data_IF_357087148416
#
_entry.id   IF_357087148416
#
_cell.length_a   1.000
_cell.length_b   1.000
_cell.length_c   1.000
_cell.angle_alpha   90.00
_cell.angle_beta   90.00
_cell.angle_gamma   90.00
#
_symmetry.space_group_name_H-M   'P 1'
#
loop_
_entity.id
_entity.type
_entity.pdbx_description
1 polymer ?
#
# COMPACT_ATOMS: atom_id res chain seq x y z
N UNK A 1 -6.98 -7.84 21.97
CA UNK A 1 -7.39 -6.19 21.40
C UNK A 1 -5.82 -5.58 21.12
N UNK A 2 -6.17 -5.15 19.89
CA UNK A 2 -4.58 -4.61 19.72
C UNK A 2 -4.88 -3.05 19.80
N UNK A 3 -3.87 -2.92 20.64
CA UNK A 3 -3.90 -1.10 21.37
C UNK A 3 -3.58 -0.50 19.94
N UNK A 4 -3.48 0.91 20.29
CA UNK A 4 -3.00 1.92 19.18
C UNK A 4 -1.95 2.42 19.55
N UNK A 5 -1.22 3.02 18.79
CA UNK A 5 0.18 3.03 18.10
C UNK A 5 1.07 3.67 17.10
N UNK A 6 1.76 4.44 17.42
CA UNK A 6 2.26 5.05 16.31
C UNK A 6 4.22 4.49 16.06
N UNK A 7 3.92 4.48 14.74
CA UNK A 7 5.75 4.54 14.12
C UNK A 7 6.12 6.15 13.33
N UNK A 8 7.01 6.16 13.70
CA UNK A 8 7.89 7.36 13.25
C UNK A 8 8.76 7.10 13.13
N UNK A 9 9.27 7.26 11.67
CA UNK A 9 10.50 7.02 10.63
C UNK A 9 11.68 8.34 10.53
N UNK A 10 12.96 8.75 10.49
CA UNK A 10 13.47 9.40 10.39
C UNK A 10 13.72 10.16 8.66
N UNK A 11 13.62 10.89 8.66
CA UNK A 11 13.46 11.62 7.46
C UNK A 11 14.81 11.09 6.04
N UNK A 12 16.40 10.88 6.46
CA UNK A 12 16.90 10.33 5.85
C UNK A 12 16.88 8.56 5.49
N UNK A 13 15.83 8.06 6.97
CA UNK A 13 15.37 6.61 6.25
C UNK A 13 14.63 6.52 5.15
N UNK A 14 13.50 7.37 5.79
CA UNK A 14 12.48 7.95 4.03
C UNK A 14 12.69 7.46 3.04
N UNK A 15 13.99 8.86 2.71
CA UNK A 15 14.44 8.81 1.08
C UNK A 15 15.09 7.16 0.56
N UNK A 16 15.51 6.52 1.70
CA UNK A 16 16.11 5.45 1.69
C UNK A 16 15.32 4.02 1.13
N UNK A 17 13.51 4.50 1.32
CA UNK A 17 12.88 3.55 1.24
C UNK A 17 11.85 3.61 0.13
N UNK A 18 11.96 4.73 -0.78
CA UNK A 18 11.26 5.69 -1.53
C UNK A 18 9.20 6.17 -1.52
N UNK A 19 9.03 5.98 -0.25
CA UNK A 19 7.94 6.24 0.71
C UNK A 19 7.93 6.31 2.33
N UNK A 20 6.97 7.21 2.91
CA UNK A 20 7.61 7.51 4.36
C UNK A 20 6.21 6.30 4.59
N UNK A 21 7.18 5.59 5.54
CA UNK A 21 6.28 4.52 6.70
C UNK A 21 5.64 5.16 7.57
N UNK A 22 6.24 6.41 8.10
CA UNK A 22 5.58 6.83 9.27
C UNK A 22 3.73 6.53 9.30
N UNK A 23 3.32 6.30 10.54
CA UNK A 23 1.74 6.21 11.11
C UNK A 23 1.33 6.35 12.11
N UNK A 24 0.12 6.62 12.07
CA UNK A 24 -0.58 6.17 13.75
C UNK A 24 -1.41 5.46 13.34
N UNK A 25 -2.14 4.67 14.32
CA UNK A 25 -3.11 3.90 14.29
C UNK A 25 -3.91 4.03 15.68
N UNK A 26 -5.60 4.00 15.68
CA UNK A 26 -5.87 3.61 17.08
C UNK A 26 -6.97 2.29 17.07
N UNK A 27 -6.83 1.85 18.22
CA UNK A 27 -7.64 0.62 18.55
C UNK A 27 -8.72 0.19 17.86
N UNK A 28 -8.75 -0.81 17.02
CA UNK A 28 -9.81 -0.99 16.06
C UNK A 28 -9.60 -0.66 14.66
N UNK A 29 -9.13 0.23 14.42
CA UNK A 29 -8.70 0.61 12.81
C UNK A 29 -8.10 -0.59 12.06
N UNK A 30 -9.45 -0.42 10.48
CA UNK A 30 -8.52 -1.27 9.81
C UNK A 30 -7.66 -1.33 9.33
N UNK A 31 -6.90 -2.29 8.81
CA UNK A 31 -5.48 -2.86 8.56
C UNK A 31 -5.22 -2.27 7.22
N UNK A 32 -6.37 -1.94 6.10
CA UNK A 32 -6.57 -1.19 4.87
C UNK A 32 -6.37 0.31 5.30
N UNK A 33 -6.65 0.85 6.87
CA UNK A 33 -6.49 2.38 6.58
C UNK A 33 -5.38 2.64 7.45
N UNK A 34 -4.31 1.75 7.35
CA UNK A 34 -3.34 2.08 8.05
C UNK A 34 -2.04 1.57 7.91
N UNK A 35 -1.87 0.35 6.49
CA UNK A 35 -0.79 0.14 5.84
C UNK A 35 -0.98 0.75 4.22
N UNK A 36 0.28 0.72 3.84
CA UNK A 36 0.69 1.81 2.86
C UNK A 36 1.13 0.79 1.56
N UNK A 37 0.56 1.49 0.11
CA UNK A 37 1.15 0.46 -0.96
C UNK A 37 2.58 0.11 -0.79
N UNK A 38 3.15 1.27 -0.18
CA UNK A 38 4.73 0.99 -0.17
C UNK A 38 5.19 0.17 0.50
N UNK A 39 4.27 -0.76 1.75
CA UNK A 39 4.84 -1.75 3.06
C UNK A 39 4.70 -3.01 2.01
N UNK A 40 3.99 -3.02 0.34
CA UNK A 40 4.06 -4.43 -0.40
C UNK A 40 4.81 -4.37 -1.64
N UNK A 41 5.59 -3.30 -1.39
CA UNK A 41 6.08 -2.88 -2.71
C UNK A 41 7.30 -4.18 -3.09
N UNK A 42 7.90 -5.02 -2.62
CA UNK A 42 8.42 -5.71 -3.00
C UNK A 42 7.76 -7.02 -2.51
N UNK A 43 7.06 -7.24 -2.43
CA UNK A 43 6.16 -8.48 -1.63
C UNK A 43 4.98 -8.47 -2.69
N UNK A 44 3.99 -8.26 -2.62
CA UNK A 44 2.49 -8.54 -3.51
C UNK A 44 2.99 -7.88 -4.48
N UNK A 45 3.61 -6.34 -4.88
CA UNK A 45 3.85 -5.66 -5.93
C UNK A 45 2.37 -5.12 -6.40
N UNK A 46 1.28 -4.36 -5.00
CA UNK A 46 -0.02 -4.12 -5.48
C UNK A 46 0.27 -2.91 -6.83
N UNK A 47 1.64 -2.03 -6.85
CA UNK A 47 1.86 -1.24 -7.47
C UNK A 47 1.57 -1.54 -8.76
N UNK A 48 1.48 -2.75 -9.15
CA UNK A 48 1.53 -3.06 -11.06
C UNK A 48 0.22 -3.00 -11.46
N UNK A 49 -1.08 -3.41 -10.25
CA UNK A 49 -2.05 -2.92 -10.71
C UNK A 49 -2.63 -1.99 -11.27
N UNK A 50 -3.67 -1.95 -12.25
CA UNK A 50 -4.49 0.16 -12.99
C UNK A 50 -5.42 -0.43 -12.26
N UNK A 51 -6.55 0.91 -12.23
CA UNK A 51 -7.88 1.26 -11.67
C UNK A 51 -8.84 0.09 -12.28
N UNK A 52 -8.43 -0.24 -13.97
CA UNK A 52 -9.02 -0.76 -14.61
C UNK A 52 -9.10 -2.24 -14.68
N UNK A 53 -8.55 -2.92 -13.79
CA UNK A 53 -8.17 -4.26 -13.34
C UNK A 53 -8.54 -4.46 -12.13
N UNK A 54 -8.45 -3.72 -11.27
CA UNK A 54 -9.22 -3.32 -9.47
C UNK A 54 -10.52 -3.07 -9.94
N UNK A 55 -11.48 -2.66 -10.80
CA UNK A 55 -12.54 -2.67 -11.21
C UNK A 55 -13.19 -3.78 -11.15
N UNK A 56 -12.61 -4.79 -12.01
CA UNK A 56 -13.73 -6.36 -12.26
C UNK A 56 -12.85 -7.17 -11.13
N UNK A 57 -12.38 -6.90 -10.09
CA UNK A 57 -11.94 -7.62 -8.95
C UNK A 57 -13.44 -6.97 -7.61
N UNK A 58 -13.67 -5.68 -7.95
CA UNK A 58 -14.53 -5.25 -6.84
C UNK A 58 -15.88 -4.85 -7.29
N UNK A 59 -15.83 -5.09 -8.86
CA UNK A 59 -17.34 -4.88 -9.50
C UNK A 59 -17.80 -3.78 -9.37
N UNK A 60 -17.01 -2.77 -9.31
CA UNK A 60 -17.05 -0.73 -9.26
C UNK A 60 -17.24 -0.66 -10.47
N UNK A 61 -18.06 0.24 -11.08
CA UNK A 61 -18.38 1.06 -12.09
C UNK A 61 -17.54 2.25 -11.91
N UNK A 62 -16.26 2.50 -12.76
CA UNK A 62 -15.27 3.61 -12.52
C UNK A 62 -16.18 5.46 -12.84
N UNK A 63 -16.77 5.26 -13.94
CA UNK A 63 -17.61 6.30 -14.20
C UNK A 63 -18.00 6.70 -13.03
N UNK A 64 -18.80 5.59 -12.01
CA UNK A 64 -19.28 6.60 -10.55
C UNK A 64 -18.38 6.86 -9.24
N UNK A 65 -17.24 6.34 -9.26
CA UNK A 65 -16.30 6.57 -8.67
C UNK A 65 -15.48 8.19 -8.60
N UNK A 66 -16.37 8.59 -7.66
CA UNK A 66 -15.22 10.02 -7.12
C UNK A 66 -13.65 10.12 -7.51
N UNK A 67 -13.33 10.87 -8.28
CA UNK A 67 -12.19 11.27 -8.53
C UNK A 67 -11.19 11.42 -7.17
N UNK A 68 -11.65 12.25 -6.32
CA UNK A 68 -11.38 12.51 -4.98
C UNK A 68 -11.52 10.45 -3.89
N UNK A 69 -12.10 9.94 -4.11
CA UNK A 69 -11.91 8.33 -3.77
C UNK A 69 -10.34 7.88 -4.33
N UNK A 70 -9.75 8.06 -5.00
CA UNK A 70 -8.49 7.97 -4.82
C UNK A 70 -7.60 8.60 -4.23
N UNK A 71 -6.64 8.42 -3.35
CA UNK A 71 -6.20 9.21 -2.04
C UNK A 71 -5.27 9.67 -3.04
N UNK A 72 -4.37 9.09 -3.56
CA UNK A 72 -3.19 9.50 -4.67
C UNK A 72 -3.45 10.55 -5.57
N UNK A 73 -4.31 10.87 -5.97
CA UNK A 73 -4.99 11.83 -7.08
C UNK A 73 -4.60 13.07 -6.85
N UNK A 74 -4.88 13.32 -5.28
CA UNK A 74 -4.01 14.58 -5.06
C UNK A 74 -3.12 15.42 -4.53
N UNK A 75 -2.00 14.15 -5.06
CA UNK A 75 -0.54 14.56 -4.72
C UNK A 75 -0.70 14.37 -6.64
N UNK A 76 -1.04 14.61 -7.49
CA UNK A 76 -0.43 14.24 -8.92
C UNK A 76 -0.61 16.19 -9.10
N UNK A 77 0.68 16.30 -10.22
CA UNK A 77 1.01 17.50 -10.90
C UNK A 77 0.57 17.27 -12.08
N UNK A 78 0.15 18.37 -12.74
CA UNK A 78 -0.64 18.29 -13.88
C UNK A 78 0.65 18.22 -14.85
N UNK A 79 2.16 18.08 -15.07
CA UNK A 79 3.20 17.71 -15.17
C UNK A 79 3.10 16.13 -15.61
N UNK A 80 2.67 16.06 -14.16
CA UNK A 80 3.55 14.48 -13.84
C UNK A 80 2.27 13.74 -14.45
N UNK A 81 1.15 13.98 -14.68
CA UNK A 81 -0.02 13.42 -15.26
C UNK A 81 0.00 13.47 -16.94
N UNK A 82 0.62 14.17 -17.44
CA UNK A 82 1.04 14.79 -18.70
C UNK A 82 1.85 13.62 -19.33
N UNK A 83 2.86 13.34 -18.41
CA UNK A 83 4.17 12.39 -18.64
C UNK A 83 3.88 11.06 -18.58
N UNK A 84 2.67 10.42 -17.40
CA UNK A 84 2.50 9.52 -16.85
C UNK A 84 1.62 8.55 -18.46
N UNK A 85 0.55 9.44 -18.41
CA UNK A 85 -1.06 8.75 -18.87
C UNK A 85 -0.55 9.32 -20.60
N UNK A 86 -0.61 8.41 -21.71
CA UNK A 86 -0.01 8.00 -22.79
C UNK A 86 -0.73 9.16 -23.65
N UNK A 87 -0.39 10.16 -24.54
CA UNK A 87 -2.06 11.09 -25.35
C UNK A 87 -2.43 11.92 -24.82
N UNK A 88 -2.26 11.87 -23.17
CA UNK A 88 -3.07 12.97 -22.44
C UNK A 88 -2.73 14.54 -22.71
N UNK A 89 -1.46 14.80 -23.22
CA UNK A 89 -1.00 15.74 -23.88
C UNK A 89 -1.23 16.43 -25.19
N UNK A 90 -1.73 15.65 -25.59
CA UNK A 90 -2.32 15.59 -27.16
C UNK A 90 -4.09 16.44 -26.79
N UNK A 91 -4.44 16.14 -25.85
CA UNK A 91 -5.77 16.41 -25.31
C UNK A 91 -5.95 18.00 -25.52
N UNK A 92 -7.06 18.81 -25.60
CA UNK A 92 -7.36 19.97 -25.06
C UNK A 92 -7.83 19.93 -23.71
N UNK A 93 -7.85 21.09 -23.35
CA UNK A 93 -7.96 21.42 -21.54
C UNK A 93 -9.62 21.27 -21.54
N UNK A 94 -10.51 21.37 -22.35
CA UNK A 94 -12.10 20.82 -22.48
C UNK A 94 -12.34 19.98 -22.51
N UNK A 95 -11.00 18.91 -23.04
CA UNK A 95 -11.46 17.54 -22.96
C UNK A 95 -11.03 16.42 -21.65
N UNK A 96 -10.60 17.39 -20.38
CA UNK A 96 -10.33 17.00 -19.21
C UNK A 96 -10.48 17.60 -18.34
N UNK A 97 -11.74 17.83 -17.61
CA UNK A 97 -12.35 18.73 -17.03
C UNK A 97 -12.20 19.03 -15.63
N UNK A 98 -11.49 17.90 -14.83
CA UNK A 98 -11.24 18.16 -13.73
C UNK A 98 -9.21 19.42 -13.77
N UNK A 99 -8.91 18.96 -15.09
CA UNK A 99 -7.65 19.80 -15.28
C UNK A 99 -8.11 21.21 -15.73
N UNK A 100 -8.82 21.85 -16.37
CA UNK A 100 -9.42 22.63 -16.64
C UNK A 100 -10.34 23.49 -15.58
N UNK A 101 -10.89 22.67 -14.85
CA UNK A 101 -11.28 23.50 -13.63
C UNK A 101 -10.37 23.77 -12.76
N UNK A 102 -8.82 23.24 -12.26
CA UNK A 102 -8.13 23.09 -11.63
C UNK A 102 -6.96 24.56 -12.55
N UNK A 103 -7.03 24.50 -13.80
CA UNK A 103 -6.09 26.12 -14.42
C UNK A 103 -6.71 26.98 -14.40
N UNK A 104 -8.24 26.71 -14.62
CA UNK A 104 -9.19 27.92 -14.85
C UNK A 104 -8.81 28.84 -13.37
N UNK A 105 -8.86 27.86 -11.95
CA UNK A 105 -8.71 28.82 -10.71
C UNK A 105 -7.51 29.77 -10.60
N UNK A 106 -6.45 28.95 -11.20
CA UNK A 106 -4.98 29.48 -11.05
C UNK A 106 -4.90 30.18 -12.20
N UNK A 107 -5.56 30.81 -13.68
CA UNK A 107 -5.30 31.50 -14.46
C UNK A 107 -6.42 32.42 -14.69
N UNK A 108 -6.24 33.79 -14.92
CA UNK A 108 -7.56 34.43 -15.61
C UNK A 108 -7.82 33.90 -16.75
N UNK A 109 -8.79 33.62 -16.82
CA UNK A 109 -9.75 33.41 -18.73
C UNK A 109 -8.74 34.18 -19.80
N UNK A 110 -8.98 36.00 -19.31
CA UNK A 110 -8.16 36.78 -20.32
C UNK A 110 -6.43 36.11 -21.22
N UNK A 111 -5.77 35.48 -19.68
CA UNK A 111 -4.36 35.17 -19.86
C UNK A 111 -4.18 34.36 -21.28
N UNK A 112 -5.52 33.16 -21.56
CA UNK A 112 -5.75 32.54 -22.29
C UNK A 112 -6.34 32.95 -24.17
N UNK A 113 -6.43 34.52 -23.97
CA UNK A 113 -6.87 35.26 -25.08
C UNK A 113 -5.81 35.45 -26.30
N UNK A 114 -6.06 34.16 -27.07
CA UNK A 114 -3.89 34.21 -27.97
C UNK A 114 -4.27 33.41 -28.40
N UNK A 115 -5.04 32.02 -27.22
CA UNK A 115 -4.88 30.38 -27.90
C UNK A 115 -5.97 29.98 -28.63
N UNK A 116 -6.35 29.40 -29.39
CA UNK A 116 -7.02 29.32 -29.79
C UNK A 116 -7.17 27.68 -30.96
N UNK A 117 -8.05 26.75 -30.79
CA UNK A 117 -8.23 25.68 -31.68
C UNK A 117 -7.47 24.75 -31.22
N UNK A 118 -6.58 24.41 -31.69
CA UNK A 118 -5.28 23.48 -31.87
C UNK A 118 -4.19 23.85 -31.01
N UNK A 119 -4.16 25.13 -30.23
CA UNK A 119 -3.46 25.29 -29.51
C UNK A 119 -3.56 25.38 -28.10
N UNK A 120 -5.09 25.03 -27.73
CA UNK A 120 -4.97 24.55 -26.78
C UNK A 120 -4.92 23.23 -25.61
N UNK A 121 -4.09 22.47 -26.79
CA UNK A 121 -3.44 20.94 -26.52
C UNK A 121 -2.81 21.67 -24.84
N UNK A 122 -3.23 20.06 -24.06
CA UNK A 122 -2.23 20.04 -22.72
C UNK A 122 -0.91 20.45 -22.95
N UNK A 123 0.08 19.74 -23.94
CA UNK A 123 1.06 20.01 -23.94
C UNK A 123 1.28 21.45 -24.39
N UNK A 124 0.71 21.85 -25.12
CA UNK A 124 1.04 23.54 -25.72
C UNK A 124 0.92 24.22 -24.30
N UNK A 125 0.21 24.41 -23.72
CA UNK A 125 -0.32 24.92 -22.54
C UNK A 125 0.72 25.15 -21.33
N UNK A 126 1.51 24.06 -21.32
CA UNK A 126 2.39 23.54 -20.02
C UNK A 126 3.88 24.01 -21.01
N UNK A 127 4.20 24.03 -22.23
CA UNK A 127 5.18 24.67 -22.59
C UNK A 127 5.07 25.86 -22.98
N UNK A 128 3.88 26.71 -22.99
CA UNK A 128 3.73 28.23 -22.80
C UNK A 128 3.58 29.00 -21.34
N UNK A 129 3.25 28.41 -20.65
CA UNK A 129 3.03 28.46 -19.05
C UNK A 129 3.77 27.58 -17.88
N UNK A 130 4.75 27.01 -17.62
CA UNK A 130 5.32 26.05 -17.53
C UNK A 130 4.98 25.67 -15.70
N UNK A 131 4.38 26.91 -15.32
CA UNK A 131 3.73 26.94 -13.89
C UNK A 131 2.81 26.19 -13.62
N UNK A 132 2.24 25.85 -15.06
CA UNK A 132 0.76 25.05 -14.45
C UNK A 132 0.95 24.11 -14.13
N UNK A 133 1.95 23.34 -14.86
CA UNK A 133 2.74 21.89 -14.54
C UNK A 133 2.88 21.67 -13.26
N UNK A 134 3.20 22.80 -12.40
CA UNK A 134 3.23 22.39 -10.75
C UNK A 134 2.12 22.78 -9.73
N UNK A 135 0.81 22.78 -10.56
CA UNK A 135 -0.60 22.63 -10.09
C UNK A 135 -1.07 21.05 -10.17
N UNK A 136 -1.27 21.13 -8.60
CA UNK A 136 -1.87 20.05 -7.95
C UNK A 136 -3.11 19.49 -7.56
N UNK A 137 -3.72 18.97 -8.40
CA UNK A 137 -5.25 18.19 -8.17
C UNK A 137 -5.84 18.30 -6.52
N UNK A 138 -5.10 18.14 -6.14
CA UNK A 138 -5.55 18.18 -3.66
C UNK A 138 -5.75 19.73 -4.32
N UNK A 139 -5.19 20.69 -5.17
CA UNK A 139 -6.03 22.23 -4.68
C UNK A 139 -7.22 22.51 -4.79
N UNK A 140 -8.21 21.41 -5.61
CA UNK A 140 -9.80 21.32 -5.66
C UNK A 140 -10.69 20.96 -5.04
N UNK A 141 -9.35 20.32 -3.64
CA UNK A 141 -10.12 20.04 -2.27
C UNK A 141 -11.41 19.02 -2.70
N UNK A 142 -12.45 19.52 -1.93
CA UNK A 142 -13.83 18.95 -2.13
C UNK A 142 -14.45 19.04 -3.91
N UNK A 143 -13.49 19.37 -4.49
CA UNK A 143 -14.22 19.73 -6.36
C UNK A 143 -14.20 18.22 -6.53
N UNK A 144 -13.22 17.57 -6.41
CA UNK A 144 -12.63 16.45 -6.93
C UNK A 144 -13.30 15.60 -6.69
N UNK A 145 -14.64 15.40 -5.89
CA UNK A 145 -15.74 14.38 -5.76
C UNK A 145 -16.89 14.87 -6.67
N UNK A 146 -17.03 16.46 -7.64
CA UNK A 146 -17.62 16.00 -8.91
C UNK A 146 -17.34 15.61 -9.95
N UNK A 147 -16.19 15.39 -9.89
CA UNK A 147 -15.51 14.44 -11.11
C UNK A 147 -15.66 12.77 -10.82
N UNK A 148 -15.88 12.21 -11.98
CA UNK A 148 -14.97 10.77 -11.79
C UNK A 148 -13.82 10.37 -12.05
N UNK A 149 -13.17 9.33 -12.02
CA UNK A 149 -11.63 8.61 -12.20
C UNK A 149 -11.97 8.94 -13.70
N UNK A 150 -12.97 8.29 -14.38
CA UNK A 150 -13.18 8.48 -16.08
C UNK A 150 -12.98 9.66 -16.68
N UNK A 151 -13.10 11.00 -16.28
CA UNK A 151 -13.15 12.74 -16.04
C UNK A 151 -11.78 12.46 -16.80
N UNK A 152 -10.70 11.81 -16.33
CA UNK A 152 -8.96 12.40 -16.69
C UNK A 152 -8.95 10.83 -17.60
N UNK A 153 -9.14 11.24 -19.05
CA UNK A 153 -8.67 9.73 -19.91
C UNK A 153 -7.59 8.99 -19.89
N UNK A 154 -7.11 8.35 -19.66
CA UNK A 154 -6.48 7.44 -19.52
C UNK A 154 -5.37 7.23 -17.85
N UNK A 155 -6.27 7.60 -17.15
CA UNK A 155 -6.02 8.02 -15.66
C UNK A 155 -6.14 6.40 -15.33
N UNK A 156 -6.84 5.62 -15.42
CA UNK A 156 -7.46 4.25 -14.94
C UNK A 156 -6.80 3.56 -15.56
N UNK A 157 -5.53 3.44 -16.88
CA UNK A 157 -5.10 2.84 -17.33
C UNK A 157 -3.91 2.72 -16.83
N UNK A 158 -3.47 3.54 -16.45
CA UNK A 158 -1.60 3.47 -16.07
C UNK A 158 -1.87 2.85 -14.37
N UNK A 159 -0.64 2.41 -14.96
CA UNK A 159 -0.06 1.44 -13.25
C UNK A 159 0.11 2.32 -11.93
N UNK A 160 -0.34 1.86 -10.64
CA UNK A 160 -0.34 2.48 -9.87
C UNK A 160 1.05 2.89 -9.22
N UNK A 161 2.13 2.55 -9.76
CA UNK A 161 3.28 2.60 -9.55
C UNK A 161 3.67 4.36 -10.59
N UNK A 162 3.03 4.95 -11.74
CA UNK A 162 3.56 5.41 -12.20
C UNK A 162 2.98 6.96 -11.84
N UNK A 163 1.68 6.61 -10.59
CA UNK A 163 1.65 7.99 -9.65
C UNK A 163 2.60 8.69 -9.31
N UNK A 164 2.32 10.36 -9.00
CA UNK A 164 3.72 10.44 -7.81
C UNK A 164 2.91 9.98 -6.37
N UNK A 165 4.42 9.56 -5.45
CA UNK A 165 4.03 9.47 -4.43
C UNK A 165 3.27 8.10 -4.23
N UNK A 166 2.95 7.14 -5.03
CA UNK A 166 1.86 5.89 -4.97
C UNK A 166 2.26 5.00 -3.60
N UNK A 167 3.38 5.24 -3.65
CA UNK A 167 4.18 3.92 -2.14
C UNK A 167 3.28 4.50 -0.78
N UNK A 168 3.02 6.20 -0.91
CA UNK A 168 2.36 6.50 0.47
C UNK A 168 0.83 6.62 0.41
N UNK A 169 0.12 5.89 -0.25
CA UNK A 169 -1.46 5.51 -0.03
C UNK A 169 -1.60 4.79 0.30
N UNK A 170 -2.80 5.11 1.23
CA UNK A 170 -3.06 3.37 1.82
C UNK A 170 -3.92 2.48 1.07
N UNK A 171 -3.86 1.16 1.62
CA UNK A 171 -4.57 0.09 0.76
C UNK A 171 -6.19 0.80 0.14
N UNK A 172 -6.75 0.84 1.34
CA UNK A 172 -7.77 1.80 1.51
C UNK A 172 -8.36 3.12 0.52
N UNK A 173 -7.39 3.64 0.14
CA UNK A 173 -7.08 5.00 -0.43
C UNK A 173 -7.40 4.39 -1.67
N UNK A 174 -7.10 3.12 -1.98
CA UNK A 174 -7.06 3.10 -3.82
C UNK A 174 -8.57 1.98 -3.91
N UNK A 175 -9.50 2.34 -4.71
CA UNK A 175 -11.09 1.64 -5.33
C UNK A 175 -10.56 0.44 -5.28
N UNK A 176 -11.12 -0.66 -5.35
CA UNK A 176 -10.94 -1.69 -5.37
C UNK A 176 -9.94 -3.10 -4.65
N UNK A 177 -8.54 -2.41 -4.39
CA UNK A 177 -7.31 -3.10 -3.88
C UNK A 177 -8.11 -3.76 -3.04
N UNK A 178 -8.47 -3.55 -1.56
CA UNK A 178 -8.78 -4.31 -0.44
C UNK A 178 -9.72 -5.68 -1.24
N UNK A 179 -10.46 -5.87 -2.12
CA UNK A 179 -11.54 -6.84 -2.94
C UNK A 179 -10.45 -7.73 -3.73
N UNK A 180 -9.12 -7.60 -4.09
CA UNK A 180 -8.33 -8.34 -4.59
C UNK A 180 -8.10 -9.59 -3.85
N UNK A 181 -8.11 -10.60 -4.21
CA UNK A 181 -7.61 -12.18 -3.28
C UNK A 181 -5.75 -12.04 -3.27
N UNK A 182 -5.52 -12.73 -2.47
CA UNK A 182 -4.03 -12.49 -1.99
C UNK A 182 -3.54 -13.73 -3.54
N UNK A 183 -4.32 -14.79 -3.77
CA UNK A 183 -3.46 -15.47 -4.65
C UNK A 183 -3.66 -15.08 -6.11
N UNK A 184 -4.38 -13.78 -6.30
CA UNK A 184 -4.46 -12.90 -7.52
C UNK A 184 -3.96 -11.70 -7.34
N UNK A 185 -2.56 -11.43 -6.14
CA UNK A 185 -1.63 -10.64 -5.97
C UNK A 185 -0.85 -10.70 -7.60
N UNK A 186 0.00 -9.33 -8.05
CA UNK A 186 0.97 -9.69 -9.09
C UNK A 186 2.32 -10.16 -8.70
N UNK A 187 2.54 -10.11 -7.42
CA UNK A 187 3.02 -11.76 -6.88
C UNK A 187 2.07 -12.60 -5.28
N UNK A 188 1.85 -13.38 -6.11
CA UNK A 188 1.00 -13.91 -5.29
C UNK A 188 1.58 -14.70 -4.46
N UNK A 189 1.05 -14.84 -2.91
CA UNK A 189 1.31 -15.16 -2.23
C UNK A 189 1.50 -16.99 -2.40
N UNK A 190 2.92 -17.89 -2.64
CA UNK A 190 3.02 -18.92 -2.60
C UNK A 190 2.66 -19.68 -1.44
N UNK A 191 1.62 -20.45 -1.17
CA UNK A 191 1.65 -20.85 -0.07
C UNK A 191 2.81 -21.92 -0.15
N UNK A 192 4.36 -22.14 0.15
CA UNK A 192 4.98 -22.94 0.13
C UNK A 192 5.03 -23.53 1.55
N UNK A 193 3.83 -23.36 2.20
CA UNK A 193 3.79 -23.41 4.03
C UNK A 193 2.75 -23.80 3.79
N UNK A 194 2.25 -25.37 4.36
CA UNK A 194 1.48 -26.62 5.38
C UNK A 194 0.53 -25.65 5.54
N UNK A 195 -0.88 -26.00 5.60
CA UNK A 195 -2.00 -25.56 5.96
C UNK A 195 -2.08 -26.29 7.12
N UNK A 196 -1.94 -25.87 8.63
CA UNK A 196 -2.01 -26.18 9.63
C UNK A 196 -3.21 -26.02 10.19
N UNK A 197 -4.01 -27.59 10.65
CA UNK A 197 -5.35 -27.53 11.43
C UNK A 197 -4.42 -27.27 13.09
N UNK A 198 -5.28 -26.31 13.53
CA UNK A 198 -4.91 -26.33 14.70
C UNK A 198 -5.54 -27.28 15.66
N UNK A 199 -4.72 -27.95 16.75
CA UNK A 199 -5.15 -29.16 17.81
C UNK A 199 -5.85 -28.50 18.66
N UNK A 200 -4.78 -27.98 19.42
CA UNK A 200 -4.85 -27.04 20.91
C UNK A 200 -4.10 -25.79 20.80
N UNK A 201 -4.73 -24.23 21.77
CA UNK A 201 -4.27 -23.88 21.87
C UNK A 201 -3.60 -24.12 23.72
N UNK A 202 -2.24 -23.24 23.79
CA UNK A 202 -1.83 -23.70 25.38
C UNK A 202 -1.04 -22.19 25.81
N UNK A 203 -1.78 -21.83 27.28
CA UNK A 203 -1.11 -20.83 28.12
C UNK A 203 -0.03 -21.24 28.31
N UNK A 204 0.59 -19.92 29.27
CA UNK A 204 1.94 -19.71 29.87
C UNK A 204 2.63 -20.65 31.14
N UNK A 205 1.36 -21.85 31.00
CA UNK A 205 1.63 -22.69 32.30
C UNK A 205 2.62 -23.65 31.55
N UNK A 206 3.07 -23.75 30.30
CA UNK A 206 3.70 -24.78 29.47
C UNK A 206 5.02 -24.53 29.13
N UNK A 207 6.01 -25.11 29.49
CA UNK A 207 7.84 -24.97 29.59
C UNK A 207 7.84 -25.90 28.54
N UNK A 208 9.51 -26.13 28.30
CA UNK A 208 10.44 -27.01 27.46
C UNK A 208 9.90 -27.23 26.02
N UNK A 209 9.28 -26.87 25.19
CA UNK A 209 8.87 -26.92 23.84
C UNK A 209 9.71 -26.82 22.94
N UNK A 210 10.41 -28.34 22.06
CA UNK A 210 11.24 -28.61 21.65
C UNK A 210 11.03 -28.65 19.81
N UNK A 211 9.71 -28.45 20.18
CA UNK A 211 9.50 -29.10 18.46
C UNK A 211 8.74 -28.10 17.47
N UNK A 212 9.65 -27.07 17.78
CA UNK A 212 8.60 -25.36 17.51
C UNK A 212 8.59 -25.41 15.88
N UNK A 213 7.96 -24.10 15.26
CA UNK A 213 8.54 -24.04 14.28
C UNK A 213 7.75 -22.19 14.05
N UNK A 214 8.43 -21.35 15.26
CA UNK A 214 8.04 -20.05 15.08
C UNK A 214 9.70 -19.98 15.23
N UNK A 215 10.26 -18.40 15.13
CA UNK A 215 11.57 -17.89 15.26
C UNK A 215 11.37 -16.76 14.08
N UNK A 216 12.59 -16.85 13.59
CA UNK A 216 13.06 -15.16 12.77
C UNK A 216 13.59 -15.62 11.38
N UNK A 217 13.69 -15.13 10.61
CA UNK A 217 15.12 -15.74 9.58
C UNK A 217 16.36 -15.56 9.96
N UNK A 218 16.84 -14.93 11.43
CA UNK A 218 18.12 -14.47 11.77
C UNK A 218 18.50 -15.91 12.55
N UNK A 219 17.43 -16.61 13.59
CA UNK A 219 17.18 -17.04 14.54
C UNK A 219 16.92 -18.80 14.03
N UNK A 220 16.74 -18.15 12.68
CA UNK A 220 15.95 -20.13 12.13
C UNK A 220 14.18 -20.12 12.82
N UNK A 221 13.44 -21.00 12.42
CA UNK A 221 12.09 -20.65 12.57
C UNK A 221 11.49 -22.34 13.30
N UNK A 222 12.85 -22.73 14.50
CA UNK A 222 12.85 -23.88 15.02
C UNK A 222 13.13 -23.22 16.58
N UNK A 223 13.42 -22.24 16.87
CA UNK A 223 13.74 -21.67 18.01
C UNK A 223 13.14 -22.22 19.61
N UNK A 224 13.47 -23.16 20.01
CA UNK A 224 12.78 -23.91 21.48
C UNK A 224 12.46 -22.43 22.24
N UNK A 225 11.42 -23.29 22.99
CA UNK A 225 10.95 -22.11 24.50
C UNK A 225 10.87 -22.91 25.36
N UNK A 226 11.42 -22.67 26.66
CA UNK A 226 12.24 -23.27 27.97
C UNK A 226 10.95 -22.80 29.08
N UNK A 227 10.66 -21.25 29.45
CA UNK A 227 9.37 -20.97 29.82
C UNK A 227 8.32 -20.65 29.90
N UNK A 228 7.39 -20.53 30.38
CA UNK A 228 6.69 -19.51 29.58
C UNK A 228 5.42 -19.74 28.28
N UNK A 229 5.84 -20.87 27.80
CA UNK A 229 5.47 -21.19 26.36
C UNK A 229 4.01 -20.95 26.26
N UNK A 230 3.51 -20.03 25.95
CA UNK A 230 1.63 -20.38 25.77
C UNK A 230 2.80 -20.08 23.80
N UNK A 231 1.77 -21.50 23.13
CA UNK A 231 1.58 -21.63 21.93
C UNK A 231 0.78 -22.32 21.51
N UNK A 232 0.26 -22.49 20.12
CA UNK A 232 -0.49 -23.59 19.06
C UNK A 232 -0.11 -24.37 18.45
N UNK A 233 -0.92 -25.52 19.24
CA UNK A 233 -0.53 -27.16 18.39
C UNK A 233 -1.05 -27.65 17.07
N UNK A 234 -0.30 -27.89 16.21
CA UNK A 234 -1.02 -28.20 14.90
C UNK A 234 -1.37 -30.17 15.09
N UNK A 235 -2.48 -30.23 14.07
CA UNK A 235 -2.96 -31.45 13.95
C UNK A 235 -3.01 -31.62 12.44
N UNK A 236 -2.89 -33.10 11.98
CA UNK A 236 -4.28 -32.96 10.74
C UNK A 236 -2.74 -33.03 9.55
N UNK A 237 -2.05 -32.23 9.72
CA UNK A 237 -0.96 -32.08 8.69
C UNK A 237 0.47 -33.15 8.74
N UNK A 238 0.51 -33.71 7.24
CA UNK A 238 1.96 -34.96 7.72
C UNK A 238 3.35 -33.95 7.73
N UNK A 239 4.14 -34.06 8.84
CA UNK A 239 4.81 -32.95 9.08
C UNK A 239 4.95 -31.91 9.96
N UNK A 240 3.50 -31.31 10.36
CA UNK A 240 3.11 -30.14 11.43
C UNK A 240 2.52 -31.06 12.26
N UNK A 241 2.07 -32.30 12.31
CA UNK A 241 1.70 -32.85 13.87
C UNK A 241 2.71 -33.15 15.34
N UNK A 242 2.12 -32.25 16.02
CA UNK A 242 2.60 -31.72 17.04
C UNK A 242 3.50 -30.76 17.48
N UNK A 243 3.46 -30.27 16.28
CA UNK A 243 4.73 -28.90 16.21
C UNK A 243 4.14 -27.90 16.72
N UNK A 244 4.87 -27.16 17.20
CA UNK A 244 4.39 -25.92 18.19
C UNK A 244 4.65 -24.54 17.78
N UNK A 245 3.89 -23.42 17.64
CA UNK A 245 3.79 -22.22 16.77
C UNK A 245 3.91 -21.54 18.62
N UNK A 246 5.02 -21.14 19.37
CA UNK A 246 5.23 -20.16 19.94
C UNK A 246 4.95 -19.32 20.14
N UNK A 247 3.55 -18.01 21.29
CA UNK A 247 3.44 -16.55 20.76
C UNK A 247 4.71 -15.62 21.15
N UNK A 248 4.26 -14.82 19.92
CA UNK A 248 5.50 -13.67 19.82
C UNK A 248 5.50 -12.84 21.26
N UNK A 249 4.23 -12.73 22.05
CA UNK A 249 4.41 -12.24 23.50
C UNK A 249 4.97 -12.81 24.71
N UNK A 250 5.54 -13.75 24.18
CA UNK A 250 6.13 -14.65 25.81
C UNK A 250 7.91 -14.79 24.68
N UNK A 251 8.24 -14.82 24.17
CA UNK A 251 9.35 -15.09 23.16
C UNK A 251 9.49 -14.11 22.50
N UNK A 252 10.77 -13.54 22.54
CA UNK A 252 11.55 -12.61 22.09
C UNK A 252 12.79 -12.98 21.32
N UNK A 253 13.11 -13.29 20.09
CA UNK A 253 14.38 -13.82 19.14
C UNK A 253 15.45 -12.88 18.42
N UNK A 254 16.23 -13.29 18.64
CA UNK A 254 17.04 -12.01 17.44
C UNK A 254 16.67 -12.22 16.01
N UNK A 255 16.58 -10.88 15.79
CA UNK A 255 16.15 -10.51 14.39
C UNK A 255 15.91 -9.20 14.36
N UNK A 256 14.60 -8.85 13.51
CA UNK A 256 14.35 -7.20 12.61
C UNK A 256 15.44 -6.97 11.62
N UNK A 257 15.15 -6.25 10.57
CA UNK A 257 16.19 -5.85 9.57
C UNK A 257 15.94 -4.45 9.23
N UNK A 258 16.99 -4.08 8.45
CA UNK A 258 17.63 -2.89 8.63
C UNK A 258 17.15 -1.68 10.30
N UNK A 259 16.96 -0.78 9.74
CA UNK A 259 16.23 0.24 11.22
C UNK A 259 15.70 -0.26 12.41
N UNK A 260 14.59 -1.16 11.80
CA UNK A 260 13.46 -1.77 12.60
C UNK A 260 14.57 -2.75 13.28
N UNK A 261 15.72 -3.36 13.61
CA UNK A 261 16.84 -4.31 13.87
C UNK A 261 17.28 -2.90 15.39
N UNK A 262 17.53 -1.78 14.70
CA UNK A 262 18.06 -0.72 15.68
C UNK A 262 17.43 -0.85 16.80
N UNK A 263 16.17 -0.01 16.60
CA UNK A 263 15.15 0.51 17.83
C UNK A 263 14.70 -0.65 18.43
N UNK A 264 14.81 -1.91 17.89
CA UNK A 264 14.15 -3.15 18.77
C UNK A 264 15.24 -3.94 19.86
N UNK A 265 16.24 -3.18 19.54
CA UNK A 265 17.94 -3.94 19.97
C UNK A 265 17.92 -5.12 19.56
N UNK A 266 17.45 -5.45 18.47
CA UNK A 266 17.93 -6.23 17.17
C UNK A 266 17.07 -7.88 17.59
N UNK A 267 16.04 -7.55 18.34
CA UNK A 267 14.71 -8.74 18.81
C UNK A 267 13.89 -8.30 18.16
N UNK A 268 13.29 -9.44 18.34
CA UNK A 268 11.45 -9.06 17.65
C UNK A 268 10.75 -10.34 18.31
N UNK A 269 9.60 -10.20 17.80
CA UNK A 269 8.63 -11.80 18.54
C UNK A 269 8.73 -13.02 17.60
N UNK A 270 8.88 -14.05 18.14
CA UNK A 270 8.68 -15.09 17.71
C UNK A 270 7.80 -15.31 16.30
N UNK A 271 8.00 -15.90 15.03
CA UNK A 271 6.72 -16.08 14.63
C UNK A 271 7.39 -17.10 13.24
N UNK A 272 6.49 -16.46 12.42
CA UNK A 272 6.76 -17.66 10.74
C UNK A 272 6.17 -16.77 10.25
N UNK A 273 6.95 -16.60 8.67
CA UNK A 273 6.85 -16.33 7.44
C UNK A 273 5.78 -17.25 6.34
N UNK A 274 4.60 -16.87 6.97
CA UNK A 274 3.88 -17.79 5.87
C UNK A 274 3.43 -17.98 4.67
N UNK A 275 3.85 -16.06 4.18
CA UNK A 275 2.98 -15.16 3.11
C UNK A 275 4.38 -14.92 2.65
N UNK A 276 5.62 -15.81 2.70
CA UNK A 276 6.85 -14.90 2.03
C UNK A 276 7.47 -14.06 2.91
N UNK A 277 8.58 -13.88 2.58
CA UNK A 277 9.31 -12.51 3.17
C UNK A 277 8.48 -11.02 3.86
N UNK A 278 7.81 -10.67 3.36
CA UNK A 278 7.31 -9.48 3.61
C UNK A 278 6.53 -9.29 4.71
N UNK A 279 5.61 -10.60 5.32
CA UNK A 279 5.10 -10.20 6.69
C UNK A 279 5.21 -11.46 7.24
N UNK A 280 5.99 -11.19 8.94
CA UNK A 280 5.92 -12.45 10.00
C UNK A 280 4.65 -12.73 10.30
N UNK A 281 3.91 -13.58 10.95
CA UNK A 281 2.90 -13.75 11.68
C UNK A 281 3.25 -13.86 13.07
N UNK A 282 3.19 -13.31 13.96
CA UNK A 282 3.34 -13.89 15.38
C UNK A 282 1.75 -13.66 16.49
N UNK A 283 1.63 -15.26 17.12
CA UNK A 283 0.83 -15.21 17.69
C UNK A 283 0.39 -14.25 18.97
#
# INVERSE_FOLDING_TARGET
MLSGGAVDIPGDLVSSLGYDPSRIWQAGQSVAEVLKLGDFQTSLYPQLFNLQTLSQFAQIDLNQVALGALELVGWQRVEDLVAAIPGLGNLRLDQVPPLETLISEALPVSSLWGLSGNDLTLANLLAEFPDLGQLNLGQLGKQLNAFALTDIPGLTDISLQNFRDWGNSTIGGVPGLVSVPLDQMPNPLSGVGAIGQIDMVYGRAETQRQSTISGSKQAGFQVPCEESCAHVEFAGTPGLHGKQWISGQVQQVPGGEGFLSFVNGGQEPTGRHPFGEAFKVAL
#
